data_IF_477822573388
#
_entry.id   IF_477822573388
#
_cell.length_a   1.000
_cell.length_b   1.000
_cell.length_c   1.000
_cell.angle_alpha   90.00
_cell.angle_beta   90.00
_cell.angle_gamma   90.00
#
_symmetry.space_group_name_H-M   'P 1'
#
loop_
_entity.id
_entity.type
_entity.pdbx_description
1 polymer ?
#
# COMPACT_ATOMS: atom_id res chain seq x y z
N UNK A 1 -6.72 -4.35 -0.45
CA UNK A 1 -6.51 -3.10 0.92
C UNK A 1 -7.79 -2.94 0.79
N UNK A 2 -9.44 -2.73 0.52
CA UNK A 2 -10.14 -2.22 0.69
C UNK A 2 -10.71 -3.19 1.12
N UNK A 3 -11.04 -4.56 1.15
CA UNK A 3 -11.43 -5.31 1.73
C UNK A 3 -11.30 -5.56 3.12
N UNK A 4 -10.04 -5.46 3.55
CA UNK A 4 -9.24 -5.64 5.19
C UNK A 4 -10.35 -4.85 5.96
N UNK A 5 -10.06 -3.18 5.39
CA UNK A 5 -10.16 -1.80 5.92
C UNK A 5 -11.74 -2.53 6.38
N UNK A 6 -12.59 -2.55 5.06
CA UNK A 6 -13.59 -2.83 5.05
C UNK A 6 -14.21 -3.51 6.14
N UNK A 7 -13.60 -4.87 6.24
CA UNK A 7 -13.99 -6.23 6.86
C UNK A 7 -13.75 -5.32 8.56
N UNK A 8 -12.72 -4.83 8.46
CA UNK A 8 -11.93 -4.16 10.07
C UNK A 8 -13.35 -3.24 10.76
N UNK A 9 -13.66 -2.37 9.99
CA UNK A 9 -14.54 -1.14 10.11
C UNK A 9 -16.20 -1.81 10.17
N UNK A 10 -16.29 -2.78 9.34
CA UNK A 10 -17.70 -3.77 9.97
C UNK A 10 -17.81 -4.24 11.12
N UNK A 11 -16.59 -4.55 11.17
CA UNK A 11 -16.41 -6.11 12.64
C UNK A 11 -16.51 -4.55 13.92
N UNK A 12 -15.80 -4.08 14.08
CA UNK A 12 -15.89 -2.68 15.27
C UNK A 12 -17.30 -2.38 15.41
N UNK A 13 -17.89 -1.89 14.34
CA UNK A 13 -19.09 -1.69 13.99
C UNK A 13 -20.25 -2.58 14.93
N UNK A 14 -20.40 -3.87 14.62
CA UNK A 14 -20.92 -4.82 15.40
C UNK A 14 -20.09 -5.45 16.89
N UNK A 15 -19.26 -5.19 17.31
CA UNK A 15 -18.66 -4.91 18.55
C UNK A 15 -17.84 -6.02 18.98
N UNK A 16 -17.53 -6.06 19.75
CA UNK A 16 -15.94 -6.74 20.29
C UNK A 16 -16.44 -8.23 20.20
N UNK A 17 -17.69 -9.04 20.14
CA UNK A 17 -17.71 -10.40 19.87
C UNK A 17 -17.30 -10.87 18.91
N UNK A 18 -17.52 -9.59 17.64
CA UNK A 18 -16.90 -10.00 16.22
C UNK A 18 -15.32 -9.74 16.31
N UNK A 19 -14.68 -8.86 15.93
CA UNK A 19 -13.49 -8.39 15.96
C UNK A 19 -12.68 -8.85 17.31
N UNK A 20 -12.84 -9.89 18.10
CA UNK A 20 -12.48 -10.57 19.36
C UNK A 20 -12.78 -12.01 18.64
N UNK A 21 -14.02 -12.45 17.97
CA UNK A 21 -13.88 -13.59 18.20
C UNK A 21 -12.66 -14.36 17.72
N UNK A 22 -12.69 -15.39 17.93
CA UNK A 22 -11.61 -16.38 17.97
C UNK A 22 -12.25 -17.74 17.13
N UNK A 23 -11.30 -18.03 16.07
CA UNK A 23 -11.23 -19.27 15.24
C UNK A 23 -11.81 -20.45 16.06
N UNK A 24 -12.81 -20.55 16.09
CA UNK A 24 -13.51 -22.21 16.23
C UNK A 24 -14.06 -23.27 15.15
N UNK A 25 -12.80 -24.29 15.16
CA UNK A 25 -13.40 -25.44 14.19
C UNK A 25 -15.19 -25.83 14.46
N UNK A 26 -15.85 -26.09 13.28
CA UNK A 26 -17.24 -26.50 13.66
C UNK A 26 -18.24 -25.62 13.61
N UNK A 27 -18.08 -24.48 14.25
CA UNK A 27 -18.64 -22.90 13.70
C UNK A 27 -18.45 -22.53 12.34
N UNK A 28 -19.46 -22.60 11.89
CA UNK A 28 -19.17 -22.11 10.02
C UNK A 28 -18.64 -20.89 9.84
N UNK A 29 -19.05 -19.75 10.89
CA UNK A 29 -18.61 -18.79 10.44
C UNK A 29 -17.04 -18.40 10.95
N UNK A 30 -16.78 -19.55 12.10
CA UNK A 30 -15.54 -19.13 12.46
C UNK A 30 -14.69 -20.72 12.32
N UNK A 31 -14.67 -20.83 11.25
CA UNK A 31 -13.94 -21.87 10.74
C UNK A 31 -12.41 -21.37 10.38
N UNK A 32 -11.57 -22.07 10.55
CA UNK A 32 -10.20 -21.53 9.68
C UNK A 32 -9.90 -21.49 8.60
N UNK A 33 -10.49 -22.58 8.24
CA UNK A 33 -10.25 -23.43 6.90
C UNK A 33 -10.99 -21.76 5.79
N UNK A 34 -11.75 -20.96 6.25
CA UNK A 34 -12.47 -20.26 5.47
C UNK A 34 -11.55 -18.92 4.94
N UNK A 35 -10.57 -18.73 5.92
CA UNK A 35 -9.38 -18.04 5.48
C UNK A 35 -8.57 -17.98 4.26
N UNK A 36 -8.64 -19.51 3.71
CA UNK A 36 -7.76 -19.97 2.45
C UNK A 36 -8.58 -19.67 1.42
N UNK A 37 -10.06 -19.79 1.25
CA UNK A 37 -10.87 -20.04 0.60
C UNK A 37 -10.21 -19.19 -0.41
N UNK A 38 -10.25 -17.79 -0.45
CA UNK A 38 -9.80 -16.48 -1.67
C UNK A 38 -8.69 -17.25 -2.40
N UNK A 39 -7.70 -17.73 -1.70
CA UNK A 39 -6.44 -18.20 -2.45
C UNK A 39 -7.04 -19.54 -3.31
N UNK A 40 -7.27 -20.46 -2.78
CA UNK A 40 -7.98 -21.10 -3.73
C UNK A 40 -8.56 -20.93 -4.98
N UNK A 41 -9.49 -19.86 -4.76
CA UNK A 41 -10.54 -19.20 -5.89
C UNK A 41 -9.22 -18.64 -7.05
N UNK A 42 -8.25 -18.16 -6.49
CA UNK A 42 -7.23 -17.49 -7.48
C UNK A 42 -6.42 -18.30 -7.99
N UNK A 43 -6.62 -19.80 -7.90
CA UNK A 43 -5.33 -21.00 -8.69
C UNK A 43 -4.47 -21.03 -7.41
N UNK A 44 -4.42 -20.79 -6.59
CA UNK A 44 -3.15 -20.81 -5.44
C UNK A 44 -3.50 -22.51 -5.08
N UNK A 45 -2.43 -23.00 -4.71
CA UNK A 45 -2.12 -24.84 -5.01
C UNK A 45 -2.08 -24.99 -3.41
N UNK A 46 -2.93 -26.33 -2.53
CA UNK A 46 -2.77 -26.28 -1.37
C UNK A 46 -1.43 -27.82 -1.68
N UNK A 47 -0.46 -27.74 -1.16
CA UNK A 47 0.35 -28.74 -0.45
C UNK A 47 0.61 -29.73 0.76
N UNK A 48 0.94 -30.39 1.41
CA UNK A 48 1.06 -30.72 2.71
C UNK A 48 2.28 -31.07 3.34
N UNK A 49 3.50 -30.34 3.18
CA UNK A 49 4.36 -30.59 3.60
C UNK A 49 4.90 -31.43 4.68
N UNK A 50 4.35 -31.37 5.95
CA UNK A 50 4.42 -32.23 7.34
C UNK A 50 3.22 -32.24 7.91
N UNK A 51 2.78 -33.11 8.69
CA UNK A 51 1.94 -33.74 9.09
C UNK A 51 1.74 -32.45 9.70
N UNK A 52 -0.08 -31.90 9.96
CA UNK A 52 -0.44 -30.92 10.63
C UNK A 52 -0.37 -29.31 10.00
N UNK A 53 0.61 -29.91 8.52
CA UNK A 53 0.87 -28.33 8.13
C UNK A 53 0.09 -28.20 6.66
N UNK A 54 -0.54 -27.29 6.52
CA UNK A 54 -0.82 -26.91 4.86
C UNK A 54 0.20 -25.85 4.51
N UNK A 55 0.31 -25.91 3.60
CA UNK A 55 1.39 -24.67 2.32
C UNK A 55 0.33 -24.38 1.04
N UNK A 56 -0.18 -23.25 1.06
CA UNK A 56 -0.58 -22.89 -0.29
C UNK A 56 -0.05 -21.76 -0.77
N UNK A 57 0.42 -22.42 -1.97
CA UNK A 57 1.49 -21.53 -3.14
C UNK A 57 0.81 -20.57 -4.06
N UNK A 58 0.83 -19.58 -4.44
CA UNK A 58 0.42 -18.29 -5.84
C UNK A 58 1.07 -19.19 -6.84
N UNK A 59 0.23 -19.48 -8.24
CA UNK A 59 0.69 -20.04 -8.86
C UNK A 59 2.00 -19.36 -9.94
N UNK A 60 2.55 -18.06 -9.39
CA UNK A 60 3.79 -17.33 -10.06
C UNK A 60 4.87 -18.76 -8.70
N UNK A 61 4.89 -19.21 -7.83
CA UNK A 61 5.69 -19.33 -7.09
C UNK A 61 6.61 -18.15 -6.04
N UNK A 62 5.57 -16.96 -6.33
CA UNK A 62 6.81 -16.00 -5.52
C UNK A 62 5.40 -15.40 -4.36
N UNK A 63 4.95 -16.48 -3.80
CA UNK A 63 3.99 -16.02 -2.40
C UNK A 63 3.70 -17.03 -1.84
N UNK A 64 3.07 -17.18 -1.02
CA UNK A 64 2.76 -18.23 -0.05
C UNK A 64 2.37 -17.92 1.13
N UNK A 65 1.63 -19.54 1.65
CA UNK A 65 0.79 -19.55 3.24
C UNK A 65 0.86 -20.55 3.94
N UNK A 66 1.13 -20.73 5.09
CA UNK A 66 1.68 -21.86 5.77
C UNK A 66 0.36 -21.83 6.86
N UNK A 67 -0.22 -23.04 6.78
CA UNK A 67 -1.64 -22.82 7.77
C UNK A 67 -1.55 -24.04 8.41
N UNK A 68 -1.39 -23.71 10.13
CA UNK A 68 -0.89 -25.28 11.05
C UNK A 68 -2.56 -25.34 11.51
N UNK A 69 -3.00 -26.79 12.26
CA UNK A 69 -4.05 -27.22 12.23
C UNK A 69 -3.77 -28.10 13.42
N UNK A 70 -2.78 -27.97 14.20
CA UNK A 70 -2.63 -28.66 15.60
C UNK A 70 -2.72 -27.52 16.67
N UNK A 71 -3.16 -27.58 17.99
CA UNK A 71 -2.88 -27.67 19.43
C UNK A 71 -1.69 -26.58 19.50
N UNK A 72 -1.99 -24.86 19.12
CA UNK A 72 -1.13 -23.82 19.16
C UNK A 72 -1.54 -23.39 20.88
N UNK A 73 -0.21 -22.72 21.10
CA UNK A 73 -0.35 -21.91 22.03
C UNK A 73 -0.25 -20.21 21.89
N UNK A 74 -1.39 -19.71 21.72
CA UNK A 74 -1.66 -18.69 21.37
C UNK A 74 -0.57 -17.28 21.89
N UNK A 75 -0.28 -17.57 22.95
CA UNK A 75 0.93 -16.57 24.05
C UNK A 75 2.20 -16.74 23.13
N UNK A 76 2.74 -18.48 23.08
CA UNK A 76 4.06 -18.47 22.49
C UNK A 76 3.79 -18.12 21.36
N UNK A 77 2.67 -17.95 20.08
CA UNK A 77 2.48 -17.71 18.71
C UNK A 77 2.71 -16.35 19.00
N UNK A 78 2.77 -15.14 20.11
CA UNK A 78 2.95 -13.94 19.96
C UNK A 78 3.81 -13.77 20.61
N UNK A 79 5.23 -14.69 20.62
CA UNK A 79 6.37 -14.29 21.12
C UNK A 79 7.13 -15.18 20.41
N UNK A 80 7.08 -16.20 19.51
CA UNK A 80 7.50 -16.85 18.62
C UNK A 80 7.15 -17.22 17.51
N UNK A 81 8.04 -17.67 16.39
CA UNK A 81 7.67 -17.56 14.76
C UNK A 81 6.72 -18.79 14.51
N UNK A 82 6.19 -19.25 15.95
CA UNK A 82 4.96 -20.52 15.49
C UNK A 82 3.96 -19.97 15.53
N UNK A 83 3.40 -19.45 14.34
CA UNK A 83 1.85 -18.86 13.95
C UNK A 83 0.93 -20.00 13.53
N UNK A 84 -0.11 -19.50 13.67
CA UNK A 84 -1.49 -20.53 13.34
C UNK A 84 -1.33 -20.15 11.44
N UNK A 85 -1.58 -18.90 11.20
CA UNK A 85 -0.81 -18.63 10.28
C UNK A 85 0.26 -17.53 9.71
N UNK A 86 1.27 -17.94 8.30
CA UNK A 86 2.03 -17.45 8.35
C UNK A 86 2.30 -17.39 6.83
N UNK A 87 1.93 -15.70 6.13
CA UNK A 87 2.13 -15.47 5.10
C UNK A 87 3.49 -15.08 4.81
N UNK A 88 4.10 -14.82 3.31
CA UNK A 88 4.87 -14.02 3.03
C UNK A 88 5.19 -14.26 1.19
N UNK A 89 5.72 -13.42 0.90
CA UNK A 89 6.46 -13.44 -0.43
C UNK A 89 8.09 -13.17 -0.38
N UNK A 90 7.97 -14.07 -1.88
CA UNK A 90 9.34 -14.42 -2.46
C UNK A 90 9.34 -15.82 -1.84
N UNK A 91 10.47 -16.76 -3.02
CA UNK A 91 10.65 -17.95 -3.25
C UNK A 91 10.71 -18.49 -1.91
N UNK A 92 10.82 -18.18 -0.97
CA UNK A 92 10.76 -19.57 0.40
C UNK A 92 10.82 -18.65 1.19
N UNK A 93 10.07 -19.56 2.66
CA UNK A 93 9.76 -18.95 3.99
C UNK A 93 10.90 -18.46 4.72
N UNK A 94 11.99 -19.20 4.52
CA UNK A 94 13.07 -18.98 5.09
C UNK A 94 14.03 -17.88 5.11
N UNK A 95 13.64 -17.22 3.40
CA UNK A 95 14.04 -16.21 2.82
C UNK A 95 13.35 -15.23 2.46
N UNK A 96 12.03 -14.70 3.09
CA UNK A 96 10.87 -14.08 2.75
C UNK A 96 11.56 -12.37 2.32
N UNK A 97 11.04 -11.87 1.46
CA UNK A 97 10.78 -10.61 1.07
C UNK A 97 10.37 -9.47 1.66
N UNK A 98 9.04 -10.31 2.31
CA UNK A 98 7.94 -9.75 3.36
C UNK A 98 7.63 -10.78 3.95
N UNK A 99 6.96 -10.64 5.23
CA UNK A 99 5.99 -12.13 6.25
C UNK A 99 4.73 -11.08 6.44
N UNK A 100 4.32 -12.05 7.06
CA UNK A 100 3.11 -11.50 8.01
C UNK A 100 2.50 -12.83 8.70
N UNK A 101 2.35 -12.72 10.07
CA UNK A 101 1.90 -13.82 10.63
C UNK A 101 0.08 -13.57 11.62
N UNK A 102 -0.43 -14.47 11.76
CA UNK A 102 -1.35 -14.06 12.62
C UNK A 102 -1.63 -15.55 13.26
N UNK A 103 -1.66 -15.07 14.70
CA UNK A 103 -1.98 -16.43 15.99
C UNK A 103 -3.24 -16.64 15.97
N UNK A 104 -3.82 -17.89 16.45
CA UNK A 104 -4.58 -18.34 16.67
C UNK A 104 -5.76 -17.61 17.28
N UNK A 105 -6.04 -16.43 17.89
CA UNK A 105 -7.42 -15.83 18.16
C UNK A 105 -7.03 -14.64 17.31
N UNK A 106 -6.82 -14.90 15.58
CA UNK A 106 -7.05 -13.83 14.99
C UNK A 106 -8.56 -13.75 14.26
N UNK A 107 -9.10 -13.15 14.17
CA UNK A 107 -10.95 -13.59 13.90
C UNK A 107 -10.69 -14.05 12.11
N UNK A 108 -11.24 -14.87 12.21
CA UNK A 108 -11.16 -15.80 10.95
C UNK A 108 -11.68 -14.31 9.74
N UNK A 109 -13.05 -13.59 9.74
CA UNK A 109 -13.46 -12.40 8.44
C UNK A 109 -11.95 -11.67 8.46
N UNK A 110 -10.96 -11.33 9.27
CA UNK A 110 -9.94 -10.37 9.15
C UNK A 110 -8.81 -11.08 7.90
N UNK A 111 -8.17 -12.65 8.70
CA UNK A 111 -7.86 -13.31 8.08
C UNK A 111 -8.58 -13.21 6.73
N UNK A 112 -9.56 -13.82 6.57
CA UNK A 112 -10.42 -13.67 4.87
C UNK A 112 -10.47 -12.71 3.93
N UNK A 113 -10.53 -11.44 4.49
CA UNK A 113 -9.99 -10.27 3.82
C UNK A 113 -8.34 -10.07 3.68
N UNK A 114 -7.83 -10.54 4.69
CA UNK A 114 -6.56 -10.29 4.14
C UNK A 114 -5.85 -11.14 2.81
N UNK A 115 -6.23 -12.27 2.86
CA UNK A 115 -6.20 -13.22 1.80
C UNK A 115 -6.98 -13.03 0.75
N UNK A 116 -7.82 -12.30 0.47
CA UNK A 116 -8.73 -11.99 -0.58
C UNK A 116 -7.66 -10.72 -1.25
N UNK A 117 -7.07 -9.45 -0.38
CA UNK A 117 -6.13 -8.79 -0.46
C UNK A 117 -4.93 -9.19 -1.46
N UNK A 118 -4.31 -10.26 -0.76
CA UNK A 118 -3.10 -10.63 -1.15
C UNK A 118 -3.09 -11.82 -2.30
N UNK A 119 -4.53 -12.23 -3.15
CA UNK A 119 -4.41 -13.25 -4.04
C UNK A 119 -5.48 -12.16 -4.66
N UNK A 120 -5.49 -10.61 -4.93
CA UNK A 120 -6.45 -10.17 -5.67
C UNK A 120 -5.29 -9.65 -7.00
N UNK A 121 -5.27 -10.32 -8.45
CA UNK A 121 -4.92 -9.74 -9.44
C UNK A 121 -4.69 -8.32 -9.72
N UNK A 122 -5.18 -7.47 -9.05
CA UNK A 122 -5.76 -5.83 -9.14
C UNK A 122 -4.07 -5.14 -9.06
N UNK A 123 -3.33 -4.26 -10.19
CA UNK A 123 -2.37 -4.11 -10.37
C UNK A 123 -2.22 -2.99 -9.04
N UNK A 124 -1.90 -2.86 -8.29
CA UNK A 124 -1.49 -1.74 -6.77
C UNK A 124 -0.91 -0.37 -7.55
N UNK A 125 -1.26 0.44 -7.83
CA UNK A 125 -0.74 1.93 -7.61
C UNK A 125 0.32 2.53 -7.23
N UNK A 126 1.66 2.21 -7.10
CA UNK A 126 3.24 2.59 -6.69
C UNK A 126 4.16 3.41 -7.19
N UNK A 127 4.72 4.36 -6.75
CA UNK A 127 6.38 5.37 -7.34
C UNK A 127 7.18 4.41 -7.47
N UNK A 128 7.83 4.47 -8.44
CA UNK A 128 8.93 3.58 -9.17
C UNK A 128 9.76 3.53 -7.98
N UNK A 129 10.40 4.63 -7.15
CA UNK A 129 11.02 4.71 -6.56
C UNK A 129 10.97 3.81 -5.11
N UNK A 130 9.69 3.56 -4.51
CA UNK A 130 9.09 3.06 -3.49
C UNK A 130 9.46 1.81 -3.81
N UNK A 131 9.69 1.36 -5.13
CA UNK A 131 9.13 -0.18 -5.50
C UNK A 131 10.86 -0.89 -5.24
N UNK A 132 11.93 -0.28 -4.46
CA UNK A 132 13.14 -0.88 -4.46
C UNK A 132 13.42 -2.19 -4.40
N UNK A 133 14.85 -2.05 -4.73
CA UNK A 133 15.69 -3.44 -5.61
C UNK A 133 15.18 -4.73 -5.22
N UNK A 134 15.05 -4.96 -4.00
CA UNK A 134 14.82 -6.27 -2.99
C UNK A 134 13.39 -7.01 -3.84
N UNK A 135 12.36 -6.74 -4.49
CA UNK A 135 11.70 -6.88 -5.32
C UNK A 135 11.78 -7.18 -6.63
N UNK A 136 13.30 -6.79 -7.59
CA UNK A 136 13.81 -6.97 -8.67
C UNK A 136 13.36 -8.37 -9.46
N UNK A 137 12.54 -8.35 -10.22
CA UNK A 137 12.17 -9.63 -10.86
C UNK A 137 11.39 -10.46 -10.34
N UNK A 138 10.47 -10.04 -9.36
CA UNK A 138 8.86 -10.68 -8.58
C UNK A 138 8.28 -9.92 -8.41
N UNK A 139 8.41 -8.36 -9.27
CA UNK A 139 7.31 -7.39 -9.66
C UNK A 139 7.41 -7.18 -10.87
N UNK A 140 6.06 -6.48 -11.70
CA UNK A 140 5.91 -6.31 -12.94
C UNK A 140 5.56 -5.33 -12.47
N UNK A 141 6.40 -3.65 -13.08
CA UNK A 141 6.00 -2.76 -13.33
C UNK A 141 5.71 -1.95 -14.66
N UNK A 142 4.06 -1.53 -14.55
CA UNK A 142 3.94 -1.10 -16.06
C UNK A 142 3.78 0.28 -15.51
N UNK A 143 4.30 1.40 -16.23
CA UNK A 143 4.15 2.27 -16.40
C UNK A 143 2.96 3.33 -17.05
N UNK A 144 2.31 3.91 -15.66
CA UNK A 144 1.31 5.01 -16.20
C UNK A 144 1.64 5.90 -16.89
N UNK A 145 1.27 5.69 -18.08
CA UNK A 145 1.12 7.05 -19.17
C UNK A 145 0.63 8.22 -19.40
N UNK A 146 0.76 9.59 -18.28
CA UNK A 146 0.00 10.58 -18.43
C UNK A 146 -0.68 10.53 -20.34
N UNK A 147 -2.28 11.07 -19.35
CA UNK A 147 -2.92 11.69 -21.24
C UNK A 147 -1.95 12.41 -22.05
N UNK A 148 -1.72 12.55 -23.39
CA UNK A 148 -1.66 13.06 -24.34
C UNK A 148 -1.90 14.85 -23.85
N UNK A 149 -0.87 15.34 -24.18
CA UNK A 149 -1.22 16.80 -23.26
C UNK A 149 -2.16 18.00 -24.11
N UNK A 150 -2.73 18.29 -23.25
CA UNK A 150 -4.05 19.68 -24.23
C UNK A 150 -3.66 20.81 -24.64
N UNK A 151 -3.79 21.44 -25.40
CA UNK A 151 -3.63 22.26 -26.40
C UNK A 151 -3.56 23.41 -25.22
N UNK A 152 -4.10 23.59 -23.79
CA UNK A 152 -3.97 24.47 -23.37
C UNK A 152 -2.37 23.89 -21.86
N UNK A 153 -2.04 22.92 -21.82
CA UNK A 153 -0.56 22.41 -21.52
C UNK A 153 0.45 22.80 -22.43
N UNK A 154 -0.01 22.66 -23.46
CA UNK A 154 1.11 23.39 -24.97
C UNK A 154 1.29 24.86 -24.65
N UNK A 155 0.33 25.73 -24.39
CA UNK A 155 -0.04 26.86 -24.43
C UNK A 155 1.35 27.32 -23.22
N UNK A 156 0.71 26.34 -22.53
CA UNK A 156 1.45 26.99 -20.83
C UNK A 156 2.78 26.56 -21.19
N UNK A 157 3.22 25.83 -21.42
CA UNK A 157 4.95 24.95 -21.54
C UNK A 157 5.22 26.32 -22.78
N UNK A 158 4.91 26.79 -24.01
CA UNK A 158 5.46 27.84 -24.38
C UNK A 158 5.06 29.00 -23.77
N UNK A 159 4.61 29.33 -22.89
CA UNK A 159 4.24 30.88 -22.31
C UNK A 159 5.67 30.94 -21.32
N UNK A 160 5.89 29.40 -20.45
CA UNK A 160 7.07 29.29 -19.52
C UNK A 160 8.29 29.22 -20.53
N UNK A 161 8.37 28.82 -21.59
CA UNK A 161 9.89 29.35 -22.38
C UNK A 161 9.53 30.62 -23.11
N UNK A 162 8.78 31.50 -22.69
CA UNK A 162 9.09 32.54 -23.39
C UNK A 162 10.26 33.67 -22.02
N UNK A 163 11.08 33.87 -22.87
CA UNK A 163 12.16 34.59 -22.18
C UNK A 163 11.18 35.78 -21.26
N UNK A 164 11.84 36.05 -20.19
CA UNK A 164 11.80 37.04 -19.38
C UNK A 164 11.82 38.06 -19.75
N UNK A 165 10.85 38.60 -19.98
CA UNK A 165 11.13 40.39 -20.67
C UNK A 165 11.51 41.13 -19.88
N UNK A 166 12.89 41.68 -19.95
CA UNK A 166 13.39 42.64 -18.87
C UNK A 166 12.02 43.52 -18.51
N UNK A 167 12.13 43.92 -16.91
CA UNK A 167 10.94 44.78 -16.40
C UNK A 167 11.24 45.97 -17.06
N UNK A 168 9.84 46.29 -17.81
CA UNK A 168 10.34 48.16 -18.40
C UNK A 168 10.80 48.90 -17.48
N UNK A 169 11.84 49.86 -17.40
CA UNK A 169 12.17 51.04 -16.73
C UNK A 169 11.25 52.01 -16.64
N UNK A 170 10.71 51.64 -15.09
CA UNK A 170 9.72 52.40 -14.87
C UNK A 170 9.84 54.08 -14.87
N UNK A 171 9.61 54.78 -15.04
CA UNK A 171 10.33 56.27 -15.29
C UNK A 171 9.56 56.98 -14.11
N UNK A 172 9.76 57.27 -12.78
CA UNK A 172 9.09 57.98 -12.07
C UNK A 172 8.66 59.03 -12.46
N UNK A 173 7.06 59.06 -12.90
CA UNK A 173 6.14 60.21 -13.19
C UNK A 173 6.25 60.80 -12.03
N UNK A 174 7.01 62.13 -11.79
CA UNK A 174 6.63 63.31 -10.83
C UNK A 174 7.83 63.39 -10.13
N UNK A 175 8.82 64.52 -10.63
CA UNK A 175 9.43 65.34 -9.55
C UNK A 175 9.28 66.96 -10.04
N UNK A 176 8.58 67.23 -9.05
CA UNK A 176 8.14 68.91 -8.92
C UNK A 176 9.56 69.70 -8.43
N UNK A 177 10.59 69.99 -9.00
CA UNK A 177 11.68 70.94 -8.81
C UNK A 177 11.15 72.27 -8.65
N UNK A 178 10.44 72.38 -7.12
CA UNK A 178 10.63 74.04 -6.74
C UNK A 178 12.34 74.58 -6.95
N UNK A 179 12.31 75.82 -7.92
CA UNK A 179 13.82 76.65 -7.82
C UNK A 179 13.72 77.30 -5.86
N UNK A 180 14.88 77.02 -5.01
CA UNK A 180 15.48 78.39 -4.08
C UNK A 180 15.44 79.43 -4.63
N UNK A 181 14.75 80.79 -4.20
CA UNK A 181 14.82 81.72 -4.79
C UNK A 181 16.48 82.75 -4.97
N UNK A 182 16.82 83.43 -5.21
CA UNK A 182 18.44 84.41 -5.86
C UNK A 182 18.44 84.76 -4.56
N UNK A 183 20.05 84.56 -3.85
CA UNK A 183 20.14 85.39 -3.00
C UNK A 183 20.52 87.20 -3.53
N UNK A 184 19.75 87.81 -2.73
CA UNK A 184 20.26 89.73 -3.71
C UNK A 184 21.47 89.94 -3.51
N UNK A 185 22.18 90.68 -4.04
CA UNK A 185 23.65 91.60 -4.54
C UNK A 185 23.87 91.95 -2.93
N UNK A 186 24.97 92.26 -2.30
CA UNK A 186 25.96 92.78 -1.44
C UNK A 186 27.17 93.20 -1.87
N UNK A 187 27.26 94.93 -1.65
CA UNK A 187 28.76 95.39 -2.13
C UNK A 187 29.37 95.26 -1.00
#
# INVERSE_FOLDING_TARGET
MTAFTTALATAYEQGPATYLARPVAGIDEHNPFLAIVPLLKQGWEIDRPRWGVFAIQAPDGLAGMEFATGDLDPEAELSTRDARWQLWAGKSIDRPVWYATASTDTPVALLTAVTECVADPAPLLRWRQDTYSYIKGMAQLTPILPPPPTPRDVRRALAARRPAALPATSVPRWSTTSRPALPGPRR
#
